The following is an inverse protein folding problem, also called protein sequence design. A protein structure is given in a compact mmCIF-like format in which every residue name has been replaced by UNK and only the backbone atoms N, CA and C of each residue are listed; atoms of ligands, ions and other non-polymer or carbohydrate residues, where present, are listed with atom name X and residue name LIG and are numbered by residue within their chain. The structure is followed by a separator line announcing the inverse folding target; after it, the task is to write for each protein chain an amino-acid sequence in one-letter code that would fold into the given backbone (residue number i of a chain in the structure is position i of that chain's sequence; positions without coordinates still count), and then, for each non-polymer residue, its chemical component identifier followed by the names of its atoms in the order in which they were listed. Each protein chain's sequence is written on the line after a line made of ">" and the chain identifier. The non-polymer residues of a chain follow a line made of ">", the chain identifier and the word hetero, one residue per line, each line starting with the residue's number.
data_IF_025610633634
#
_entry.id   IF_025610633634
#
_cell.length_a   1.000
_cell.length_b   1.000
_cell.length_c   1.000
_cell.angle_alpha   90.00
_cell.angle_beta   90.00
_cell.angle_gamma   90.00
#
_symmetry.space_group_name_H-M   'P 1'
#
loop_
_entity.id
_entity.type
_entity.pdbx_description
1 polymer ?
#
# COMPACT_ATOMS: atom_id res chain seq x y z
N UNK A 1 -48.70 65.93 -11.90
CA UNK A 1 -46.84 65.32 -11.79
C UNK A 1 -47.36 64.92 -10.85
N UNK A 2 -47.83 63.32 -10.46
CA UNK A 2 -47.55 62.23 -9.04
C UNK A 2 -46.06 61.36 -9.98
N UNK A 3 -45.17 61.31 -9.43
CA UNK A 3 -43.97 60.67 -9.22
C UNK A 3 -44.46 59.06 -8.31
N UNK A 4 -44.89 58.08 -9.29
CA UNK A 4 -45.06 56.69 -8.68
C UNK A 4 -44.24 56.33 -7.51
N UNK A 5 -44.58 55.93 -6.60
CA UNK A 5 -43.80 55.37 -5.40
C UNK A 5 -43.03 53.83 -5.58
N UNK A 6 -41.30 54.33 -5.60
CA UNK A 6 -41.03 52.54 -5.58
C UNK A 6 -41.35 51.63 -4.99
N UNK A 7 -42.02 50.72 -5.55
CA UNK A 7 -42.28 49.97 -4.90
C UNK A 7 -41.83 49.12 -4.50
N UNK A 8 -41.91 48.69 -3.09
CA UNK A 8 -41.45 47.88 -1.92
C UNK A 8 -41.07 46.26 -2.28
N UNK A 9 -40.68 45.99 -3.52
CA UNK A 9 -40.65 44.93 -3.95
C UNK A 9 -38.76 44.36 -4.34
N UNK A 10 -38.14 45.58 -4.30
CA UNK A 10 -36.47 45.65 -4.73
C UNK A 10 -35.71 45.59 -3.51
N UNK A 11 -36.73 45.11 -2.42
CA UNK A 11 -35.59 44.43 -1.09
C UNK A 11 -35.10 43.50 -1.94
N UNK A 12 -33.53 44.01 -2.28
CA UNK A 12 -32.42 43.11 -2.27
C UNK A 12 -32.81 41.27 -1.87
N UNK A 13 -33.13 40.92 -3.55
CA UNK A 13 -32.86 39.85 -3.61
C UNK A 13 -31.14 39.56 -3.98
N UNK A 14 -30.20 39.67 -3.36
CA UNK A 14 -28.77 38.75 -3.83
C UNK A 14 -29.64 37.63 -4.01
N UNK A 15 -29.52 37.77 -5.63
CA UNK A 15 -29.76 36.25 -6.15
C UNK A 15 -28.38 35.68 -5.27
N UNK A 16 -28.40 34.43 -4.45
CA UNK A 16 -27.56 33.71 -4.18
C UNK A 16 -27.36 32.89 -5.12
N UNK A 17 -26.63 33.38 -6.26
CA UNK A 17 -26.30 32.09 -7.38
C UNK A 17 -25.56 31.84 -6.59
N UNK A 18 -25.55 30.39 -6.80
CA UNK A 18 -25.07 28.77 -6.41
C UNK A 18 -23.64 29.02 -6.82
N UNK A 19 -22.72 29.11 -5.95
CA UNK A 19 -21.01 29.36 -6.42
C UNK A 19 -21.00 28.27 -7.80
N UNK A 20 -20.08 28.81 -8.57
CA UNK A 20 -20.12 28.04 -9.97
C UNK A 20 -19.75 26.51 -9.77
N UNK A 21 -19.89 25.45 -10.35
CA UNK A 21 -19.79 24.42 -10.29
C UNK A 21 -18.45 23.71 -10.73
N UNK A 22 -17.57 22.99 -9.93
CA UNK A 22 -16.06 22.64 -10.31
C UNK A 22 -15.74 22.45 -11.68
N UNK A 23 -15.34 22.77 -12.62
CA UNK A 23 -14.73 22.00 -13.84
C UNK A 23 -14.59 20.95 -13.83
N UNK A 24 -14.61 19.77 -15.27
CA UNK A 24 -13.63 18.90 -15.45
C UNK A 24 -12.33 18.92 -14.58
N UNK A 25 -11.61 17.88 -13.82
CA UNK A 25 -10.05 17.94 -13.42
C UNK A 25 -9.87 18.70 -12.10
N UNK A 26 -11.30 19.44 -11.53
CA UNK A 26 -11.57 19.88 -10.42
C UNK A 26 -12.87 19.47 -9.70
N UNK A 27 -12.65 19.97 -8.24
CA UNK A 27 -13.19 19.00 -7.37
C UNK A 27 -12.84 20.17 -6.24
N UNK A 28 -14.48 19.82 -5.29
CA UNK A 28 -15.09 20.49 -3.98
C UNK A 28 -15.19 19.67 -2.72
N UNK A 29 -13.84 19.65 -2.04
CA UNK A 29 -14.65 18.46 -0.79
C UNK A 29 -15.35 19.08 0.38
N UNK A 30 -15.29 20.44 0.83
CA UNK A 30 -16.01 21.12 1.59
C UNK A 30 -16.87 21.86 0.86
N UNK A 31 -18.55 21.97 2.08
CA UNK A 31 -18.94 23.35 1.44
C UNK A 31 -18.27 24.28 2.04
N UNK A 32 -18.94 25.85 1.59
CA UNK A 32 -18.20 27.51 1.78
C UNK A 32 -17.56 27.82 0.82
N UNK A 33 -17.31 29.26 0.66
CA UNK A 33 -17.27 29.78 -0.12
C UNK A 33 -15.70 29.52 -0.67
N UNK A 34 -15.40 28.26 -0.98
CA UNK A 34 -13.97 27.90 -1.57
C UNK A 34 -13.85 27.70 -2.79
N UNK A 35 -12.87 28.07 -3.49
CA UNK A 35 -12.91 27.73 -5.06
C UNK A 35 -12.23 26.23 -4.89
N UNK A 36 -12.57 25.88 -5.92
CA UNK A 36 -12.55 24.87 -6.87
C UNK A 36 -11.13 24.31 -6.66
N UNK A 37 -10.53 23.36 -6.18
CA UNK A 37 -8.81 22.33 -6.67
C UNK A 37 -8.56 21.66 -7.28
N UNK A 38 -7.91 21.77 -8.00
CA UNK A 38 -7.29 20.57 -8.79
C UNK A 38 -7.10 19.22 -8.26
N UNK A 39 -7.62 18.51 -9.20
CA UNK A 39 -7.82 17.00 -8.85
C UNK A 39 -5.75 16.88 -8.34
N UNK A 40 -5.86 15.69 -7.51
CA UNK A 40 -4.59 15.46 -6.95
C UNK A 40 -3.99 14.29 -8.07
N UNK A 41 -2.64 14.24 -7.65
CA UNK A 41 -1.84 13.08 -8.75
C UNK A 41 -2.52 11.78 -8.83
N UNK A 42 -2.60 11.06 -9.77
CA UNK A 42 -3.51 9.44 -9.86
C UNK A 42 -4.85 9.95 -9.96
N UNK A 43 -5.91 11.04 -9.86
CA UNK A 43 -6.75 11.21 -9.39
C UNK A 43 -7.32 12.27 -10.50
N UNK A 44 -8.72 11.73 -10.62
CA UNK A 44 -9.52 12.75 -11.79
C UNK A 44 -10.85 12.97 -11.34
N UNK A 45 -11.84 13.95 -12.17
CA UNK A 45 -13.09 14.32 -11.71
C UNK A 45 -13.68 14.51 -13.48
N UNK A 46 -14.70 13.74 -13.90
CA UNK A 46 -15.22 13.85 -14.85
C UNK A 46 -16.67 15.47 -15.40
N UNK A 47 -17.24 15.01 -14.08
CA UNK A 47 -18.63 15.71 -14.00
C UNK A 47 -18.21 16.53 -13.41
N UNK A 48 -19.14 18.00 -13.62
CA UNK A 48 -19.00 19.65 -13.01
C UNK A 48 -19.73 19.26 -11.59
N UNK A 49 -18.96 19.92 -10.60
CA UNK A 49 -19.86 20.01 -9.28
C UNK A 49 -19.58 18.75 -8.54
N UNK A 50 -17.89 18.29 -8.65
CA UNK A 50 -17.89 16.80 -8.32
C UNK A 50 -16.84 17.30 -6.67
N UNK A 51 -17.56 16.76 -6.08
CA UNK A 51 -17.48 16.62 -4.36
C UNK A 51 -15.89 16.06 -4.28
N UNK A 52 -15.29 15.27 -4.79
CA UNK A 52 -14.15 14.38 -4.55
C UNK A 52 -13.38 13.50 -6.07
N UNK A 53 -12.28 13.36 -6.34
CA UNK A 53 -11.87 13.03 -7.82
C UNK A 53 -11.08 11.54 -7.60
N UNK A 54 -12.00 10.85 -8.23
CA UNK A 54 -11.54 9.29 -8.73
C UNK A 54 -10.33 8.90 -8.99
N UNK A 55 -10.00 7.54 -8.60
CA UNK A 55 -8.65 7.53 -8.44
C UNK A 55 -8.50 6.76 -9.74
N UNK A 56 -7.32 6.83 -10.77
CA UNK A 56 -7.06 6.11 -11.87
C UNK A 56 -6.87 4.65 -11.50
N UNK A 57 -6.86 3.93 -12.42
CA UNK A 57 -6.73 2.16 -12.14
C UNK A 57 -5.40 1.89 -11.87
N UNK A 58 -5.45 1.24 -11.04
CA UNK A 58 -4.22 0.92 -10.11
C UNK A 58 -3.79 1.75 -8.84
N UNK A 59 -4.53 2.55 -8.64
CA UNK A 59 -4.29 3.65 -7.87
C UNK A 59 -5.67 3.66 -6.61
N UNK A 60 -5.33 4.06 -5.26
CA UNK A 60 -6.62 3.90 -4.54
C UNK A 60 -6.18 5.20 -3.10
N UNK A 61 -6.96 4.97 -2.51
CA UNK A 61 -7.03 5.94 -1.77
C UNK A 61 -7.59 5.33 -0.14
N UNK A 62 -6.85 5.28 1.01
CA UNK A 62 -7.48 4.34 2.09
C UNK A 62 -8.88 5.17 2.72
N UNK A 63 -9.54 4.92 3.69
CA UNK A 63 -10.58 5.22 3.88
C UNK A 63 -10.52 6.70 5.20
N UNK A 64 -8.86 6.43 5.72
CA UNK A 64 -8.45 7.52 6.54
C UNK A 64 -7.97 8.36 5.92
N UNK A 65 -7.48 8.38 4.12
CA UNK A 65 -6.84 9.28 3.77
C UNK A 65 -7.96 10.63 3.43
N UNK A 66 -7.33 12.21 3.62
CA UNK A 66 -8.03 13.21 3.20
C UNK A 66 -8.30 12.94 1.66
N UNK A 67 -9.30 13.48 1.10
CA UNK A 67 -9.64 14.15 -0.49
C UNK A 67 -8.74 15.25 -1.21
N UNK A 68 -7.99 15.23 -0.77
CA UNK A 68 -6.75 15.89 -0.87
C UNK A 68 -5.46 15.54 -1.25
N UNK A 69 -5.66 14.20 -0.91
CA UNK A 69 -4.36 13.02 -1.09
C UNK A 69 -4.50 13.02 -2.49
N UNK A 70 -3.44 12.29 -2.61
CA UNK A 70 -3.16 11.63 -4.17
C UNK A 70 -3.79 10.45 -3.65
N UNK A 71 -4.26 10.01 -5.33
CA UNK A 71 -4.06 8.24 -4.99
C UNK A 71 -2.75 8.00 -5.31
N UNK A 72 -2.59 6.81 -4.23
CA UNK A 72 -1.67 5.84 -3.85
C UNK A 72 -1.78 4.10 -4.65
N UNK A 73 -0.74 3.60 -4.68
CA UNK A 73 -0.74 2.65 -4.98
C UNK A 73 0.12 1.18 -4.12
N UNK A 74 -0.21 -0.17 -4.09
CA UNK A 74 1.02 -1.06 -3.57
C UNK A 74 2.04 -0.95 -3.34
N UNK A 75 3.01 -0.93 -2.86
CA UNK A 75 4.18 -1.06 -3.04
C UNK A 75 4.98 -1.95 -4.14
N UNK A 76 6.41 -1.71 -4.61
CA UNK A 76 6.66 -3.24 -4.99
C UNK A 76 7.59 -3.66 -3.93
N UNK A 77 7.91 -5.29 -4.14
CA UNK A 77 8.69 -6.33 -3.35
C UNK A 77 9.79 -5.41 -2.90
N UNK A 78 9.87 -5.95 -1.63
CA UNK A 78 11.33 -5.61 -0.50
C UNK A 78 12.64 -6.18 -1.64
N UNK A 79 13.96 -5.27 -1.24
CA UNK A 79 15.18 -5.84 -2.21
C UNK A 79 16.07 -6.22 -1.62
N UNK A 80 16.92 -6.85 -2.14
CA UNK A 80 18.45 -7.09 -1.58
C UNK A 80 18.44 -8.50 -0.01
N UNK A 81 17.13 -9.28 -0.68
CA UNK A 81 16.47 -10.25 1.05
C UNK A 81 18.16 -10.98 0.78
N UNK A 82 18.58 -11.02 1.88
CA UNK A 82 19.78 -11.97 2.63
C UNK A 82 19.37 -12.64 3.76
N UNK A 83 20.12 -13.69 4.19
CA UNK A 83 20.15 -14.30 5.29
C UNK A 83 21.77 -14.44 6.28
N UNK A 84 21.42 -14.99 7.44
CA UNK A 84 22.41 -14.94 8.01
C UNK A 84 22.06 -16.07 9.17
N UNK A 85 23.27 -17.65 8.66
CA UNK A 85 22.60 -18.91 9.48
C UNK A 85 23.31 -18.93 10.66
N UNK A 86 23.14 -19.08 12.14
CA UNK A 86 23.96 -19.76 12.95
C UNK A 86 23.17 -20.85 13.13
N UNK A 87 24.07 -21.69 13.79
CA UNK A 87 23.37 -22.87 14.61
C UNK A 87 22.01 -23.08 14.91
N UNK A 88 21.60 -21.97 15.45
CA UNK A 88 20.06 -21.89 16.51
C UNK A 88 19.46 -21.11 15.93
N UNK A 89 20.08 -19.95 14.74
CA UNK A 89 19.00 -18.12 14.73
C UNK A 89 19.50 -18.42 13.09
N UNK A 90 18.52 -18.54 12.81
CA UNK A 90 18.25 -17.64 11.58
C UNK A 90 17.55 -16.01 11.12
N UNK A 91 18.81 -15.12 10.85
CA UNK A 91 18.24 -13.99 10.63
C UNK A 91 18.03 -13.74 8.99
N UNK A 92 16.85 -13.05 8.49
CA UNK A 92 16.51 -12.51 7.00
C UNK A 92 16.53 -11.12 7.66
N UNK A 93 17.43 -10.30 6.21
CA UNK A 93 17.20 -8.80 6.57
C UNK A 93 16.58 -8.87 4.92
N UNK A 94 16.50 -7.40 4.92
CA UNK A 94 16.28 -6.94 3.32
C UNK A 94 16.51 -5.85 3.20
N UNK A 95 16.37 -4.66 2.01
CA UNK A 95 16.43 -3.87 1.99
C UNK A 95 14.89 -3.04 1.54
N UNK A 96 14.48 -1.78 1.40
CA UNK A 96 13.16 -1.08 1.43
C UNK A 96 12.76 -1.58 -0.64
N UNK A 97 11.32 -1.40 -0.61
CA UNK A 97 10.76 -1.69 -2.11
C UNK A 97 12.09 -0.75 -2.75
N UNK A 98 12.14 -0.58 -4.00
CA UNK A 98 12.10 0.38 -5.22
C UNK A 98 11.03 1.37 -5.11
N UNK A 99 9.92 1.32 -5.32
CA UNK A 99 8.75 1.59 -5.31
C UNK A 99 7.63 1.65 -4.26
N UNK A 100 7.27 2.62 -2.86
CA UNK A 100 6.56 2.27 -1.97
C UNK A 100 5.07 2.52 -2.19
N UNK A 101 4.75 2.90 -3.22
CA UNK A 101 3.56 3.69 -3.72
C UNK A 101 3.09 4.76 -3.67
N UNK A 102 3.76 5.84 -3.32
CA UNK A 102 3.53 7.24 -3.05
C UNK A 102 3.43 7.39 -1.52
N UNK A 103 3.88 6.17 -0.62
CA UNK A 103 3.80 6.05 1.08
C UNK A 103 4.55 6.21 1.71
N UNK A 104 4.48 6.33 3.13
CA UNK A 104 5.40 6.22 4.15
C UNK A 104 4.84 4.81 5.54
N UNK A 105 4.00 4.56 5.44
CA UNK A 105 3.41 3.80 6.33
C UNK A 105 3.33 2.19 5.55
N UNK A 106 4.87 1.72 5.47
CA UNK A 106 5.08 0.50 5.07
C UNK A 106 4.90 -0.37 5.98
N UNK A 107 5.22 -1.79 5.71
CA UNK A 107 4.92 -2.48 6.82
C UNK A 107 5.81 -3.93 5.91
N UNK A 108 6.27 -4.87 6.49
CA UNK A 108 6.14 -6.24 6.01
C UNK A 108 5.39 -7.31 6.60
N UNK A 109 5.33 -8.64 5.54
CA UNK A 109 4.93 -9.89 6.39
C UNK A 109 5.70 -10.97 5.46
N UNK A 110 5.81 -11.81 6.48
CA UNK A 110 7.16 -13.13 6.05
C UNK A 110 6.16 -14.20 6.47
N UNK A 111 6.22 -14.94 4.92
CA UNK A 111 5.02 -16.70 4.78
C UNK A 111 6.73 -17.48 5.24
N UNK A 112 6.31 -18.38 5.70
CA UNK A 112 7.68 -19.39 5.42
C UNK A 112 6.52 -20.75 4.78
N UNK A 113 7.17 -21.61 3.83
CA UNK A 113 6.70 -22.98 3.50
C UNK A 113 8.22 -23.57 3.26
N UNK A 114 7.82 -25.14 3.48
CA UNK A 114 8.40 -25.74 3.87
C UNK A 114 8.09 -26.98 2.81
N UNK A 115 8.82 -27.13 1.71
CA UNK A 115 8.68 -28.11 0.36
C UNK A 115 9.14 -29.49 1.11
N UNK A 116 8.64 -30.67 0.72
CA UNK A 116 9.33 -31.98 0.78
C UNK A 116 9.87 -32.13 -0.34
N UNK A 117 10.34 -33.47 -0.57
CA UNK A 117 11.31 -33.95 -2.02
C UNK A 117 10.29 -33.89 -3.05
N UNK A 118 8.64 -33.70 -3.05
CA UNK A 118 7.99 -33.69 -4.04
C UNK A 118 7.29 -32.50 -3.97
N UNK A 119 7.71 -31.73 -4.90
CA UNK A 119 7.33 -30.34 -5.47
C UNK A 119 6.10 -29.67 -5.35
N UNK A 120 4.79 -30.72 -5.23
CA UNK A 120 3.50 -30.48 -5.01
C UNK A 120 2.85 -30.47 -3.53
N UNK A 121 3.96 -30.75 -2.09
CA UNK A 121 3.76 -30.77 -1.29
C UNK A 121 4.59 -29.66 -0.25
N UNK A 122 4.08 -28.71 -0.58
CA UNK A 122 4.75 -27.39 0.41
C UNK A 122 3.50 -27.16 1.51
N UNK A 123 4.05 -26.76 2.77
CA UNK A 123 3.39 -26.39 4.14
C UNK A 123 3.34 -25.56 4.30
N UNK A 124 2.89 -24.83 5.21
CA UNK A 124 3.16 -23.63 6.24
C UNK A 124 3.98 -23.79 7.19
N UNK A 125 4.96 -23.32 7.59
CA UNK A 125 5.69 -23.28 8.88
C UNK A 125 5.17 -23.17 10.29
N UNK A 126 3.86 -22.89 10.21
CA UNK A 126 3.25 -22.02 11.35
C UNK A 126 3.48 -22.74 12.63
N UNK A 127 3.61 -23.67 13.17
CA UNK A 127 4.43 -24.00 14.11
C UNK A 127 5.54 -24.87 14.21
N UNK A 128 5.88 -24.94 13.36
CA UNK A 128 7.72 -25.59 12.98
C UNK A 128 8.53 -24.27 13.84
N UNK A 129 8.33 -23.28 13.76
CA UNK A 129 9.44 -22.21 13.53
C UNK A 129 8.95 -20.59 14.64
N UNK A 130 9.77 -20.42 15.19
CA UNK A 130 10.01 -19.38 16.19
C UNK A 130 9.99 -17.90 15.36
N UNK A 131 9.27 -16.96 14.89
CA UNK A 131 10.07 -15.80 14.55
C UNK A 131 9.78 -14.51 16.24
N UNK A 132 10.72 -14.00 15.70
CA UNK A 132 10.93 -12.58 16.78
C UNK A 132 11.66 -11.12 15.71
N UNK A 133 10.83 -10.18 15.69
CA UNK A 133 9.72 -10.21 16.20
C UNK A 133 8.35 -11.02 15.52
N UNK A 134 6.77 -10.54 15.53
CA UNK A 134 5.86 -11.47 15.00
C UNK A 134 5.98 -11.59 13.34
N UNK A 135 6.09 -12.56 12.19
CA UNK A 135 6.24 -11.86 11.12
C UNK A 135 5.26 -11.26 10.07
N UNK A 136 4.05 -10.44 11.26
CA UNK A 136 2.98 -10.32 10.69
C UNK A 136 3.54 -8.73 10.62
N UNK A 137 3.32 -7.60 9.78
CA UNK A 137 3.05 -5.90 10.38
C UNK A 137 4.47 -5.09 10.90
N UNK A 138 5.41 -6.20 10.30
CA UNK A 138 7.26 -5.57 10.37
C UNK A 138 7.18 -4.34 9.92
N UNK A 139 7.67 -3.47 10.63
CA UNK A 139 8.01 -1.79 10.54
C UNK A 139 9.85 -2.31 10.30
N UNK A 140 10.32 -2.89 10.88
CA UNK A 140 11.93 -3.20 10.29
C UNK A 140 11.63 -4.08 9.27
N UNK A 141 13.18 -4.13 8.49
CA UNK A 141 13.12 -4.85 7.40
C UNK A 141 14.33 -5.84 7.88
N UNK A 142 13.98 -7.06 9.37
CA UNK A 142 14.67 -7.54 9.70
C UNK A 142 13.89 -8.56 10.49
N UNK A 143 13.98 -9.97 10.24
CA UNK A 143 13.76 -11.07 11.21
C UNK A 143 14.26 -11.90 11.71
N UNK A 144 14.30 -12.31 12.72
CA UNK A 144 14.84 -13.53 13.73
C UNK A 144 14.09 -14.79 13.72
N UNK A 145 14.69 -15.59 13.31
CA UNK A 145 13.45 -17.18 13.22
C UNK A 145 14.69 -18.37 13.68
N UNK A 146 14.09 -19.01 15.00
CA UNK A 146 14.91 -19.51 15.67
C UNK A 146 13.68 -21.35 15.59
N UNK A 147 14.46 -22.60 16.03
CA UNK A 147 13.39 -23.65 16.28
C UNK A 147 13.68 -24.64 14.85
N UNK A 148 13.92 -23.65 13.97
CA UNK A 148 14.52 -24.71 12.55
C UNK A 148 14.51 -26.42 12.94
N UNK A 149 14.25 -26.86 12.01
CA UNK A 149 14.68 -28.65 11.55
C UNK A 149 16.30 -28.56 11.06
N UNK A 150 16.88 -29.07 11.36
CA UNK A 150 18.04 -29.23 10.47
C UNK A 150 17.85 -30.53 9.49
N UNK A 151 18.51 -30.00 8.33
CA UNK A 151 18.62 -30.45 6.69
C UNK A 151 17.27 -30.59 6.84
N UNK A 152 16.53 -29.93 6.40
CA UNK A 152 15.34 -28.82 5.23
C UNK A 152 15.21 -27.43 5.21
N UNK A 153 14.81 -27.15 3.99
CA UNK A 153 14.70 -26.56 2.85
C UNK A 153 13.78 -25.49 3.23
N UNK A 154 13.88 -24.40 3.71
CA UNK A 154 12.81 -23.55 4.01
C UNK A 154 13.00 -22.25 3.31
N UNK A 155 11.59 -22.29 2.55
CA UNK A 155 11.45 -20.78 1.71
C UNK A 155 10.64 -19.98 2.69
N UNK A 156 11.12 -18.60 1.98
CA UNK A 156 10.63 -17.27 2.69
C UNK A 156 10.03 -16.75 2.10
N UNK A 157 8.83 -16.07 1.62
CA UNK A 157 8.31 -15.02 0.69
C UNK A 157 7.68 -14.07 1.58
N UNK A 158 8.76 -12.72 1.31
CA UNK A 158 8.72 -11.55 2.42
C UNK A 158 7.78 -10.36 1.45
N UNK A 159 7.00 -9.79 1.71
CA UNK A 159 5.85 -8.83 1.25
C UNK A 159 5.88 -7.66 1.65
N UNK A 160 5.67 -6.14 0.91
CA UNK A 160 5.57 -5.26 1.20
C UNK A 160 4.42 -4.86 1.26
N UNK A 161 3.80 -3.77 2.36
CA UNK A 161 2.59 -3.36 2.81
C UNK A 161 2.48 -2.03 3.01
N UNK A 162 1.11 -1.27 2.57
CA UNK A 162 1.11 0.01 2.71
C UNK A 162 -0.54 0.36 3.38
N UNK A 163 -1.12 1.57 3.37
CA UNK A 163 -2.65 1.38 3.58
C UNK A 163 -3.42 1.41 2.49
N UNK A 164 -3.24 0.81 1.04
CA UNK A 164 -3.84 0.60 0.25
C UNK A 164 -3.42 -0.54 -0.42
N UNK A 165 -2.70 -1.38 0.38
CA UNK A 165 -2.11 -2.69 -0.17
C UNK A 165 -3.51 -3.46 -0.20
N UNK A 166 -4.86 -3.35 0.44
CA UNK A 166 -5.69 -4.45 0.94
C UNK A 166 -6.95 -4.11 0.01
N UNK A 167 -6.66 -3.02 -0.93
CA UNK A 167 -7.51 -2.26 -1.81
C UNK A 167 -7.41 -2.98 -3.37
N UNK A 168 -6.31 -3.35 -3.33
CA UNK A 168 -6.10 -3.73 -5.09
C UNK A 168 -6.26 -5.36 -5.29
N UNK A 169 -6.62 -5.47 -6.21
CA UNK A 169 -7.28 -6.65 -6.65
C UNK A 169 -6.09 -7.40 -7.57
N UNK A 170 -5.01 -6.93 -7.78
CA UNK A 170 -4.47 -7.07 -8.38
C UNK A 170 -3.54 -8.43 -7.09
N UNK A 171 -2.40 -9.59 -7.71
CA UNK A 171 -1.66 -10.33 -6.83
C UNK A 171 -0.92 -9.57 -6.02
N UNK A 172 -0.38 -9.90 -4.94
CA UNK A 172 0.73 -9.24 -4.40
C UNK A 172 1.84 -9.73 -4.64
N UNK A 173 2.93 -9.27 -5.01
CA UNK A 173 4.57 -9.49 -5.16
C UNK A 173 5.14 -9.71 -4.09
N UNK A 174 5.79 -10.75 -4.22
CA UNK A 174 7.01 -11.15 -2.90
C UNK A 174 8.08 -11.43 -3.09
N UNK A 175 9.37 -11.35 -2.28
CA UNK A 175 10.29 -11.74 -2.15
C UNK A 175 10.84 -12.73 -1.62
N UNK A 176 11.45 -13.62 -2.33
CA UNK A 176 11.34 -15.17 -2.20
C UNK A 176 13.11 -15.85 -1.73
N UNK A 177 13.04 -16.24 -0.94
CA UNK A 177 14.59 -16.59 -0.49
C UNK A 177 14.74 -17.82 -0.16
N UNK A 178 15.39 -19.01 -0.61
CA UNK A 178 15.29 -20.61 -0.10
C UNK A 178 16.32 -20.60 0.88
N UNK A 179 16.04 -21.00 2.06
CA UNK A 179 17.32 -21.36 2.92
C UNK A 179 17.62 -22.65 3.25
N UNK A 180 18.95 -23.41 3.10
CA UNK A 180 19.25 -24.78 3.60
C UNK A 180 20.03 -24.96 4.64
N UNK A 181 19.20 -25.58 5.86
CA UNK A 181 19.87 -25.45 7.08
C UNK A 181 21.12 -27.06 7.33
N UNK A 182 21.30 -26.96 5.93
CA UNK A 182 22.46 -28.15 5.93
C UNK A 182 23.92 -27.34 5.88
N UNK A 183 23.89 -25.96 5.48
CA UNK A 183 25.12 -25.50 5.24
C UNK A 183 25.21 -24.07 6.15
N UNK A 184 26.33 -24.38 7.01
CA UNK A 184 26.51 -23.18 8.25
C UNK A 184 27.68 -22.92 6.89
N UNK A 185 27.35 -21.79 5.97
CA UNK A 185 28.14 -20.74 4.79
C UNK A 185 27.65 -20.74 3.76
N UNK A 186 27.30 -19.49 3.44
CA UNK A 186 27.47 -18.79 2.13
C UNK A 186 26.69 -19.32 1.08
N UNK A 187 25.92 -18.54 0.61
CA UNK A 187 25.42 -18.68 -0.90
C UNK A 187 24.15 -19.39 -0.99
N UNK A 188 22.83 -18.83 -1.73
CA UNK A 188 22.61 -18.54 -3.43
C UNK A 188 21.45 -17.78 -3.62
N UNK A 189 21.53 -16.94 -4.16
CA UNK A 189 20.09 -16.22 -4.80
C UNK A 189 20.22 -16.82 -5.32
N UNK A 190 18.54 -17.86 -5.78
CA UNK A 190 17.55 -18.24 -6.64
C UNK A 190 17.12 -16.86 -7.25
N UNK A 191 16.67 -16.12 -8.07
CA UNK A 191 16.06 -15.23 -8.32
C UNK A 191 15.13 -16.43 -9.47
N UNK A 192 13.88 -16.28 -9.07
CA UNK A 192 13.44 -17.01 -10.16
C UNK A 192 12.90 -16.23 -11.67
N UNK A 193 13.63 -16.40 -12.49
CA UNK A 193 13.84 -15.86 -14.04
C UNK A 193 12.65 -14.51 -14.38
N UNK A 194 13.08 -13.78 -14.54
CA UNK A 194 12.89 -12.68 -15.75
C UNK A 194 13.65 -11.36 -15.29
#
# INVERSE_FOLDING_TARGET
>A
MLDPPCNAALCNAAVFLPPPACHPGFYKAYAGNIKCSKCPPHSFSYGEGSAACHCERGFYRADKDPPTMACTRPPSPPRNLMFNLNDTCLMLEWSPPSDSGGRRDLTYNVLCKRCGPEPNHCKLCEEDLRFLPRPLGLTNATVTVTDFSANANYTFEIESLNGVSDMSSFPRQVAIITVNTNQGGEYVLELPGL
#
